data_IF_563582418074
#
_entry.id   IF_563582418074
#
_cell.length_a   1.000
_cell.length_b   1.000
_cell.length_c   1.000
_cell.angle_alpha   90.00
_cell.angle_beta   90.00
_cell.angle_gamma   90.00
#
_symmetry.space_group_name_H-M   'P 1'
#
loop_
_entity.id
_entity.type
_entity.pdbx_description
1 polymer ?
#
# COMPACT_ATOMS: atom_id res chain seq x y z
N UNK A 1 10.39 -75.60 -37.60
CA UNK A 1 9.61 -74.37 -37.09
C UNK A 1 10.82 -73.05 -36.83
N UNK A 2 11.13 -72.96 -37.88
CA UNK A 2 12.07 -71.68 -37.74
C UNK A 2 12.08 -70.22 -39.05
N UNK A 3 10.77 -70.43 -39.51
CA UNK A 3 11.15 -69.68 -40.93
C UNK A 3 9.44 -68.64 -40.74
N UNK A 4 8.84 -68.70 -39.73
CA UNK A 4 7.63 -67.46 -39.77
C UNK A 4 8.07 -66.54 -38.54
N UNK A 5 8.83 -66.86 -37.81
CA UNK A 5 9.35 -65.73 -36.85
C UNK A 5 9.75 -64.12 -37.56
N UNK A 6 10.54 -64.12 -38.29
CA UNK A 6 11.22 -63.07 -38.83
C UNK A 6 10.57 -62.18 -39.19
N UNK A 7 8.86 -62.28 -40.64
CA UNK A 7 8.20 -61.57 -41.34
C UNK A 7 7.49 -60.55 -39.67
N UNK A 8 7.13 -61.35 -38.84
CA UNK A 8 6.43 -60.61 -37.74
C UNK A 8 7.49 -59.70 -36.78
N UNK A 9 8.42 -60.23 -36.47
CA UNK A 9 9.37 -58.91 -36.37
C UNK A 9 9.70 -57.92 -37.10
N UNK A 10 10.00 -57.82 -38.29
CA UNK A 10 9.66 -57.18 -39.18
C UNK A 10 8.95 -56.12 -39.41
N UNK A 11 7.39 -56.48 -38.84
CA UNK A 11 6.44 -55.47 -39.10
C UNK A 11 5.96 -54.52 -37.79
N UNK A 12 6.71 -55.05 -36.51
CA UNK A 12 6.72 -54.59 -35.16
C UNK A 12 7.49 -53.70 -35.19
N UNK A 13 8.51 -53.87 -35.87
CA UNK A 13 9.97 -52.64 -36.06
C UNK A 13 9.05 -51.31 -36.86
N UNK A 14 8.72 -51.88 -37.89
CA UNK A 14 8.08 -50.94 -38.84
C UNK A 14 6.96 -50.25 -38.50
N UNK A 15 6.22 -50.57 -37.45
CA UNK A 15 4.91 -50.38 -36.77
C UNK A 15 5.52 -49.27 -35.55
N UNK A 16 6.58 -49.32 -35.39
CA UNK A 16 7.19 -48.30 -34.12
C UNK A 16 7.32 -46.84 -34.27
N UNK A 17 8.37 -46.18 -35.71
CA UNK A 17 8.44 -45.15 -36.09
C UNK A 17 6.64 -44.69 -36.65
N UNK A 18 5.39 -45.14 -36.39
CA UNK A 18 4.46 -44.39 -36.83
C UNK A 18 3.43 -44.22 -35.90
N UNK A 19 3.97 -44.70 -34.34
CA UNK A 19 3.19 -43.91 -33.28
C UNK A 19 3.95 -43.09 -32.40
N UNK A 20 5.33 -43.21 -33.02
CA UNK A 20 5.95 -41.79 -32.61
C UNK A 20 5.84 -40.77 -33.63
N UNK A 21 5.39 -40.46 -34.32
CA UNK A 21 5.04 -39.61 -35.64
C UNK A 21 3.40 -38.30 -34.98
N UNK A 22 2.65 -39.07 -33.91
CA UNK A 22 1.57 -38.77 -33.39
C UNK A 22 1.43 -38.13 -32.02
N UNK A 23 2.30 -38.06 -31.33
CA UNK A 23 2.34 -37.48 -30.32
C UNK A 23 2.60 -36.02 -30.30
N UNK A 24 1.48 -35.67 -30.88
CA UNK A 24 1.68 -33.83 -31.08
C UNK A 24 2.06 -33.81 -29.58
N UNK A 25 2.92 -33.37 -29.28
CA UNK A 25 3.44 -32.82 -27.65
C UNK A 25 1.54 -31.42 -27.96
N UNK A 26 1.14 -31.73 -26.55
CA UNK A 26 0.40 -30.97 -26.25
C UNK A 26 0.75 -29.36 -26.42
N UNK A 27 -0.01 -28.41 -26.84
CA UNK A 27 1.13 -27.39 -26.77
C UNK A 27 0.35 -26.76 -25.27
N UNK A 28 1.84 -26.85 -24.49
CA UNK A 28 1.60 -26.21 -23.79
C UNK A 28 0.64 -24.60 -23.54
N UNK A 29 -0.63 -24.57 -22.62
CA UNK A 29 -1.22 -23.30 -22.51
C UNK A 29 -0.33 -22.70 -21.37
N UNK A 30 -0.47 -21.55 -21.83
CA UNK A 30 0.92 -20.73 -21.11
C UNK A 30 -0.38 -19.34 -20.24
N UNK A 31 -0.30 -19.63 -19.13
CA UNK A 31 -1.05 -18.77 -18.32
C UNK A 31 -0.15 -17.39 -17.85
N UNK A 32 -0.36 -16.04 -18.36
CA UNK A 32 0.31 -14.89 -18.02
C UNK A 32 -0.05 -13.97 -17.28
N UNK A 33 1.11 -14.08 -16.27
CA UNK A 33 0.64 -13.01 -14.90
C UNK A 33 1.42 -11.99 -15.01
N UNK A 34 1.28 -10.60 -15.04
CA UNK A 34 1.79 -9.41 -14.85
C UNK A 34 1.56 -9.15 -13.32
N UNK A 35 3.03 -8.86 -12.94
CA UNK A 35 3.41 -8.52 -11.61
C UNK A 35 5.13 -7.20 -11.58
N UNK A 36 5.31 -6.98 -10.73
CA UNK A 36 6.73 -6.33 -10.53
C UNK A 36 7.67 -7.25 -10.04
N UNK A 37 9.10 -6.66 -10.64
CA UNK A 37 10.37 -7.57 -10.36
C UNK A 37 10.55 -8.31 -8.65
N UNK A 38 10.06 -7.03 -8.04
CA UNK A 38 9.94 -7.97 -6.91
C UNK A 38 9.34 -8.89 -6.03
N UNK A 39 8.12 -8.84 -7.02
CA UNK A 39 7.12 -9.98 -6.15
C UNK A 39 7.20 -10.86 -7.19
N UNK A 40 8.19 -11.23 -8.34
CA UNK A 40 8.89 -12.44 -9.15
C UNK A 40 8.72 -13.70 -7.99
N UNK A 41 9.81 -13.66 -7.46
CA UNK A 41 10.45 -14.39 -6.42
C UNK A 41 9.51 -14.94 -5.35
N UNK A 42 8.56 -14.69 -4.69
CA UNK A 42 7.87 -14.91 -3.79
C UNK A 42 6.84 -15.91 -4.73
N UNK A 43 6.44 -15.24 -5.94
CA UNK A 43 5.26 -15.67 -6.84
C UNK A 43 5.65 -17.05 -7.88
N UNK A 44 6.55 -16.92 -7.80
CA UNK A 44 7.30 -18.35 -8.32
C UNK A 44 7.70 -19.57 -7.78
N UNK A 45 7.27 -19.53 -6.10
CA UNK A 45 6.64 -20.79 -5.40
C UNK A 45 5.39 -20.86 -5.82
N UNK A 46 4.98 -20.01 -5.79
CA UNK A 46 2.89 -20.63 -6.62
C UNK A 46 3.02 -21.35 -7.83
N UNK A 47 3.83 -20.48 -8.39
CA UNK A 47 3.85 -20.95 -10.04
C UNK A 47 4.82 -22.43 -9.94
N UNK A 48 5.15 -22.86 -9.02
CA UNK A 48 5.68 -24.36 -9.48
C UNK A 48 4.76 -24.99 -8.95
N UNK A 49 4.33 -25.00 -7.71
CA UNK A 49 3.32 -25.84 -6.71
C UNK A 49 2.16 -25.73 -7.85
N UNK A 50 1.98 -24.79 -8.26
CA UNK A 50 0.50 -24.93 -9.57
C UNK A 50 0.82 -26.37 -11.00
N UNK A 51 2.26 -25.48 -11.42
CA UNK A 51 2.23 -26.37 -12.47
C UNK A 51 2.75 -27.61 -12.03
N UNK A 52 3.24 -28.06 -10.92
CA UNK A 52 2.58 -29.57 -10.36
C UNK A 52 1.67 -30.38 -9.99
N UNK A 53 0.47 -29.35 -10.39
CA UNK A 53 -1.17 -29.60 -10.18
C UNK A 53 -1.59 -29.81 -11.80
N UNK A 54 -1.21 -28.87 -12.61
CA UNK A 54 -1.45 -28.58 -13.67
C UNK A 54 -0.87 -28.83 -15.02
N UNK A 55 -0.64 -29.98 -15.28
CA UNK A 55 0.11 -30.84 -15.78
C UNK A 55 -0.06 -30.08 -17.47
N UNK A 56 1.21 -29.59 -18.24
CA UNK A 56 1.16 -29.28 -19.76
C UNK A 56 0.75 -27.38 -19.56
N UNK A 57 0.39 -27.02 -18.13
CA UNK A 57 0.37 -25.14 -18.14
C UNK A 57 1.76 -24.72 -17.44
N UNK A 58 2.00 -23.60 -18.44
CA UNK A 58 3.17 -22.76 -17.70
C UNK A 58 2.92 -21.67 -17.42
N UNK A 59 3.35 -21.18 -16.28
CA UNK A 59 3.20 -20.03 -15.82
C UNK A 59 4.07 -18.81 -16.00
N UNK A 60 3.63 -17.87 -17.06
CA UNK A 60 5.28 -16.61 -17.53
C UNK A 60 4.30 -15.66 -16.65
N UNK A 61 5.61 -14.89 -16.20
CA UNK A 61 5.76 -13.42 -15.55
C UNK A 61 6.24 -12.52 -16.66
N UNK A 62 4.97 -11.29 -16.33
CA UNK A 62 5.69 -10.22 -17.63
C UNK A 62 5.70 -9.02 -16.13
N UNK A 63 6.73 -8.79 -16.66
CA UNK A 63 7.14 -7.48 -15.63
C UNK A 63 6.84 -6.52 -15.95
N UNK A 64 5.88 -6.05 -15.07
CA UNK A 64 5.27 -4.17 -15.26
C UNK A 64 5.15 -3.38 -13.96
N UNK A 65 5.44 -2.19 -14.23
CA UNK A 65 4.82 -1.50 -13.08
C UNK A 65 3.84 -1.62 -12.76
N UNK A 66 3.16 -1.01 -11.47
CA UNK A 66 1.64 -0.67 -11.55
C UNK A 66 0.81 -0.10 -12.38
N UNK A 67 1.27 1.70 -12.86
CA UNK A 67 0.81 2.18 -13.86
C UNK A 67 0.99 1.31 -14.97
N UNK A 68 1.91 0.41 -15.58
CA UNK A 68 1.81 -0.10 -16.43
C UNK A 68 0.73 -1.00 -16.75
N UNK A 69 0.41 -1.99 -15.97
CA UNK A 69 -0.72 -2.80 -15.33
C UNK A 69 -2.20 -2.02 -15.44
N UNK A 70 -2.20 -0.97 -14.75
CA UNK A 70 -3.32 -0.33 -15.05
C UNK A 70 -3.88 0.12 -16.37
N UNK A 71 -2.69 0.78 -17.01
CA UNK A 71 -2.76 0.91 -18.32
C UNK A 71 -3.28 -0.34 -19.68
N UNK A 72 -2.82 -1.52 -19.16
CA UNK A 72 -2.83 -2.79 -19.67
C UNK A 72 -4.00 -3.22 -19.40
N UNK A 73 -4.62 -3.26 -18.14
CA UNK A 73 -5.97 -3.59 -18.40
C UNK A 73 -6.82 -2.95 -19.08
N UNK A 74 -6.60 -1.62 -19.29
CA UNK A 74 -7.66 -0.61 -20.48
C UNK A 74 -7.92 -1.53 -21.66
N UNK A 75 -5.85 -1.21 -21.98
CA UNK A 75 -5.90 -1.29 -23.67
C UNK A 75 -6.16 -2.56 -24.02
N UNK A 76 -6.02 -3.41 -22.81
CA UNK A 76 -6.32 -5.21 -23.54
C UNK A 76 -4.67 -5.75 -24.07
N UNK A 77 -4.30 -6.69 -23.75
CA UNK A 77 -2.90 -7.39 -23.53
C UNK A 77 -3.20 -9.07 -23.10
N UNK A 78 -2.32 -10.08 -23.62
CA UNK A 78 -2.60 -11.15 -23.51
C UNK A 78 -1.99 -11.52 -21.58
N UNK A 79 -2.40 -10.62 -20.75
CA UNK A 79 -2.19 -11.16 -19.51
C UNK A 79 -3.70 -11.48 -18.79
N UNK A 80 -3.20 -12.43 -17.93
CA UNK A 80 -4.49 -13.16 -17.77
C UNK A 80 -4.93 -13.24 -16.08
N UNK A 81 -3.65 -12.36 -15.33
CA UNK A 81 -3.67 -12.11 -13.78
C UNK A 81 -2.91 -11.03 -13.50
N UNK A 82 -3.21 -10.15 -13.14
CA UNK A 82 -2.42 -8.84 -12.24
C UNK A 82 -2.56 -8.86 -10.64
N UNK A 83 -1.27 -8.77 -10.39
CA UNK A 83 -1.02 -8.44 -9.41
C UNK A 83 -0.62 -7.24 -9.19
N UNK A 84 -2.03 -6.36 -8.21
CA UNK A 84 -1.79 -4.79 -8.48
C UNK A 84 -2.37 -4.21 -6.94
N UNK A 85 -2.40 -3.21 -6.94
CA UNK A 85 -2.50 -2.48 -5.63
C UNK A 85 -3.81 -1.37 -5.75
N UNK A 86 -4.23 -1.28 -4.81
CA UNK A 86 -5.48 -0.72 -4.58
C UNK A 86 -5.35 0.83 -4.45
N UNK A 87 -4.17 1.64 -4.40
CA UNK A 87 -4.13 3.04 -4.49
C UNK A 87 -3.74 3.31 -5.52
N UNK A 88 -3.10 2.32 -6.65
CA UNK A 88 -2.80 2.87 -8.30
C UNK A 88 -4.03 2.13 -8.79
N UNK A 89 -4.81 1.01 -8.75
CA UNK A 89 -6.25 0.59 -9.56
C UNK A 89 -7.30 1.01 -8.52
N UNK A 90 -8.32 1.70 -9.33
CA UNK A 90 -9.60 1.59 -8.94
C UNK A 90 -10.25 0.91 -9.32
N UNK A 91 -10.21 0.32 -8.30
CA UNK A 91 -10.84 -1.52 -8.71
C UNK A 91 -12.92 -1.38 -8.76
N UNK A 92 -13.01 -0.17 -8.53
CA UNK A 92 -14.55 0.19 -9.03
C UNK A 92 -14.83 0.45 -10.90
N UNK A 93 -13.63 0.96 -11.04
CA UNK A 93 -13.71 1.66 -12.15
C UNK A 93 -13.76 0.31 -13.42
N UNK A 94 -12.70 -0.94 -12.98
CA UNK A 94 -12.40 -1.78 -13.59
C UNK A 94 -13.46 -2.77 -13.89
N UNK A 95 -14.32 -2.75 -12.54
CA UNK A 95 -15.36 -3.52 -12.62
C UNK A 95 -16.91 -2.86 -12.97
N UNK A 96 -17.37 -1.67 -13.21
CA UNK A 96 -18.31 -0.90 -14.00
C UNK A 96 -17.27 -1.10 -15.50
N UNK A 97 -16.01 -0.89 -16.22
CA UNK A 97 -16.10 -0.98 -17.08
C UNK A 97 -16.05 -2.44 -17.44
N UNK A 98 -16.34 -3.55 -16.59
CA UNK A 98 -15.99 -4.70 -17.20
C UNK A 98 -14.98 -5.45 -17.81
N UNK A 99 -13.83 -4.87 -16.82
CA UNK A 99 -12.18 -4.94 -17.23
C UNK A 99 -11.42 -6.54 -16.45
N UNK A 100 -12.11 -6.59 -15.54
CA UNK A 100 -12.01 -7.88 -14.79
C UNK A 100 -12.95 -8.27 -14.51
N UNK A 101 -12.69 -9.70 -14.02
CA UNK A 101 -13.81 -10.52 -14.22
C UNK A 101 -14.20 -11.24 -12.32
N UNK A 102 -15.10 -11.53 -12.19
CA UNK A 102 -15.17 -11.93 -10.11
C UNK A 102 -14.48 -13.12 -10.43
N UNK A 103 -13.49 -13.28 -9.26
CA UNK A 103 -13.76 -14.99 -8.78
C UNK A 103 -15.16 -15.82 -8.51
N UNK A 104 -13.97 -16.69 -8.96
CA UNK A 104 -15.44 -18.12 -9.15
C UNK A 104 -14.79 -19.47 -8.39
N UNK A 105 -13.77 -19.10 -7.42
CA UNK A 105 -13.09 -20.93 -6.71
C UNK A 105 -13.87 -20.53 -5.82
N UNK A 106 -14.55 -21.85 -5.30
CA UNK A 106 -15.28 -21.86 -3.75
C UNK A 106 -14.29 -21.87 -2.65
N UNK A 107 -12.73 -22.03 -2.82
CA UNK A 107 -11.79 -21.92 -1.91
C UNK A 107 -11.62 -20.77 -2.03
N UNK A 108 -11.46 -20.25 -3.06
CA UNK A 108 -11.20 -18.27 -2.69
C UNK A 108 -12.30 -17.95 -1.93
N UNK A 109 -13.52 -17.63 -2.17
CA UNK A 109 -14.65 -17.19 -1.73
C UNK A 109 -14.53 -17.66 -0.23
N UNK A 110 -14.63 -19.13 0.37
CA UNK A 110 -14.22 -19.39 1.47
C UNK A 110 -13.43 -18.79 2.39
N UNK A 111 -11.91 -18.78 1.65
CA UNK A 111 -10.95 -17.77 2.53
C UNK A 111 -11.87 -16.75 2.49
N UNK A 112 -11.99 -15.58 1.01
CA UNK A 112 -12.41 -14.44 1.68
C UNK A 112 -13.42 -13.87 2.90
N UNK A 113 -14.56 -15.40 2.75
CA UNK A 113 -15.52 -14.95 4.19
C UNK A 113 -14.98 -14.78 5.46
N UNK A 114 -13.49 -14.91 5.48
CA UNK A 114 -12.29 -15.43 6.78
C UNK A 114 -12.31 -14.16 7.07
N UNK A 115 -11.76 -13.01 5.87
CA UNK A 115 -11.21 -12.11 5.80
C UNK A 115 -11.77 -10.64 6.73
N UNK A 116 -10.75 -9.35 7.41
CA UNK A 116 -11.71 -8.77 8.22
C UNK A 116 -12.95 -7.61 7.08
N UNK A 117 -13.88 -7.50 7.51
CA UNK A 117 -14.59 -7.10 6.81
C UNK A 117 -13.88 -5.69 5.88
N UNK A 118 -13.62 -4.26 6.60
CA UNK A 118 -13.08 -3.25 5.70
C UNK A 118 -12.83 -4.00 4.51
N UNK A 119 -11.04 -4.62 4.12
CA UNK A 119 -11.15 -6.23 3.16
C UNK A 119 -11.77 -6.24 2.41
N UNK A 120 -12.64 -7.10 2.92
CA UNK A 120 -13.80 -8.49 1.82
C UNK A 120 -14.61 -7.06 1.43
N UNK A 121 -15.32 -6.14 2.14
CA UNK A 121 -15.94 -5.30 1.39
C UNK A 121 -15.57 -4.36 0.12
N UNK A 122 -14.14 -4.05 0.51
CA UNK A 122 -13.53 -2.96 -0.64
C UNK A 122 -13.60 -3.97 -2.04
N UNK A 123 -13.41 -5.04 -1.62
CA UNK A 123 -13.37 -6.12 -3.12
C UNK A 123 -14.39 -6.38 -3.76
N UNK A 124 -15.56 -6.49 -2.62
CA UNK A 124 -16.87 -7.06 -3.51
C UNK A 124 -17.92 -5.75 -3.79
N UNK A 125 -18.06 -5.97 -5.08
CA UNK A 125 -19.19 -4.88 -5.49
C UNK A 125 -20.24 -5.80 -5.88
N UNK A 126 -21.60 -5.35 -5.92
CA UNK A 126 -23.31 -5.96 -5.99
C UNK A 126 -23.14 -8.32 -6.05
N UNK A 127 -22.14 -8.46 -4.34
CA UNK A 127 -22.12 -9.73 -4.11
C UNK A 127 -21.46 -10.28 -5.00
N UNK A 128 -20.50 -9.73 -5.47
CA UNK A 128 -19.19 -10.81 -6.57
C UNK A 128 -18.01 -10.28 -5.76
N UNK A 129 -17.26 -11.23 -5.88
CA UNK A 129 -15.84 -11.08 -4.72
C UNK A 129 -15.25 -10.85 -6.47
N UNK A 130 -14.17 -9.68 -6.65
CA UNK A 130 -13.37 -9.35 -7.98
C UNK A 130 -12.35 -9.38 -7.77
N UNK A 131 -11.10 -9.31 -6.86
CA UNK A 131 -9.92 -9.17 -6.28
C UNK A 131 -10.10 -10.27 -5.43
N UNK A 132 -8.94 -10.91 -4.83
CA UNK A 132 -8.11 -11.55 -3.78
C UNK A 132 -7.05 -10.48 -2.77
N UNK A 133 -7.50 -9.86 -1.88
CA UNK A 133 -6.30 -9.33 -1.30
C UNK A 133 -5.54 -10.31 -0.80
N UNK A 134 -3.97 -10.36 -1.06
CA UNK A 134 -2.70 -10.73 -0.62
C UNK A 134 -2.11 -10.05 0.88
N UNK A 135 -1.98 -8.86 0.55
CA UNK A 135 -1.15 -8.18 1.20
C UNK A 135 -1.81 -6.59 1.84
N UNK A 136 -1.48 -6.18 3.61
CA UNK A 136 -2.28 -4.61 3.87
C UNK A 136 -0.89 -3.96 3.37
N UNK A 137 -1.01 -2.95 3.44
CA UNK A 137 0.07 -2.09 3.50
C UNK A 137 -0.24 -0.61 3.97
N UNK A 138 -0.28 -0.18 4.83
CA UNK A 138 -0.78 1.02 5.77
C UNK A 138 0.71 1.65 6.24
N UNK A 139 0.15 2.93 6.35
CA UNK A 139 0.61 4.04 7.12
C UNK A 139 0.91 4.45 8.44
N UNK A 140 1.48 3.63 9.38
CA UNK A 140 1.31 3.30 10.35
C UNK A 140 2.30 4.19 11.28
N UNK A 141 2.46 4.63 12.29
CA UNK A 141 2.83 5.36 13.20
C UNK A 141 3.54 4.47 14.63
N UNK A 142 4.73 5.09 14.76
CA UNK A 142 5.50 4.33 16.22
C UNK A 142 5.67 5.55 17.04
N UNK A 143 5.60 5.81 18.76
CA UNK A 143 6.34 6.33 19.02
C UNK A 143 7.34 6.14 20.20
N UNK A 144 8.33 6.36 20.09
CA UNK A 144 9.50 5.75 21.52
C UNK A 144 8.92 6.37 22.69
N UNK A 145 8.57 5.10 23.40
CA UNK A 145 8.17 5.30 24.94
C UNK A 145 9.33 6.34 25.72
N UNK A 146 10.50 5.49 25.44
CA UNK A 146 11.40 5.74 26.15
C UNK A 146 11.72 7.22 26.03
N UNK A 147 11.81 7.85 25.11
CA UNK A 147 11.87 9.49 24.63
C UNK A 147 10.57 9.88 25.36
N UNK A 148 9.58 9.71 25.01
CA UNK A 148 8.17 10.34 25.59
C UNK A 148 8.57 10.06 26.57
N UNK A 149 8.51 9.39 27.35
CA UNK A 149 9.33 9.48 28.81
C UNK A 149 9.72 10.53 29.37
N UNK A 150 10.92 10.38 28.91
CA UNK A 150 11.99 11.53 28.78
C UNK A 150 11.52 13.35 28.91
N UNK A 151 10.79 13.11 27.53
CA UNK A 151 10.31 15.11 27.60
C UNK A 151 8.82 14.97 27.52
N UNK A 152 8.15 14.14 28.06
CA UNK A 152 6.83 14.10 27.99
C UNK A 152 6.52 15.29 28.74
N UNK A 153 7.32 15.39 29.98
CA UNK A 153 6.77 16.41 30.77
C UNK A 153 7.37 17.67 30.10
N UNK A 154 7.75 18.09 28.87
CA UNK A 154 7.84 19.21 28.35
C UNK A 154 7.01 18.98 27.29
N UNK A 155 6.67 18.07 26.27
CA UNK A 155 5.68 17.87 24.84
C UNK A 155 4.76 17.56 25.52
N UNK A 156 4.26 17.34 26.57
CA UNK A 156 2.95 16.96 26.82
C UNK A 156 2.54 15.18 26.21
N UNK A 157 1.10 14.95 26.00
CA UNK A 157 1.05 13.64 25.40
C UNK A 157 1.36 13.49 23.74
N UNK A 158 0.77 12.21 23.58
CA UNK A 158 1.29 12.00 22.35
C UNK A 158 -0.38 12.94 21.44
N UNK A 159 -0.07 13.79 20.37
CA UNK A 159 -1.31 14.16 19.71
C UNK A 159 -2.18 13.10 19.37
N UNK A 160 -3.42 14.34 19.37
CA UNK A 160 -4.52 13.22 18.64
C UNK A 160 -5.15 14.10 17.81
N UNK A 161 -4.57 15.43 17.61
CA UNK A 161 -4.57 16.32 16.62
C UNK A 161 -3.59 16.94 15.80
N UNK A 162 -3.99 17.08 14.76
CA UNK A 162 -3.17 18.18 14.06
C UNK A 162 -2.37 19.54 14.49
N UNK A 163 -3.77 20.10 15.31
CA UNK A 163 -2.94 21.45 15.90
C UNK A 163 -2.19 20.82 17.02
N UNK A 164 -2.55 19.97 17.84
CA UNK A 164 -1.74 19.63 19.12
C UNK A 164 -0.28 19.35 18.70
N UNK A 165 -0.17 18.30 17.50
CA UNK A 165 0.88 17.97 16.47
C UNK A 165 1.90 19.03 15.84
N UNK A 166 1.72 19.80 15.55
CA UNK A 166 2.11 21.57 15.56
C UNK A 166 2.59 22.27 16.46
N UNK A 167 1.72 22.13 17.95
CA UNK A 167 1.72 23.31 18.91
C UNK A 167 3.34 22.37 19.87
N UNK A 168 3.36 20.85 19.55
CA UNK A 168 4.28 20.17 20.17
C UNK A 168 5.50 20.10 19.37
N UNK A 169 5.63 20.26 17.94
CA UNK A 169 6.39 20.67 17.20
C UNK A 169 7.09 21.92 17.10
N UNK A 170 6.39 22.78 17.58
CA UNK A 170 6.88 24.37 17.82
C UNK A 170 7.43 24.22 19.39
N UNK A 171 6.92 23.88 20.14
CA UNK A 171 7.57 23.66 21.48
C UNK A 171 8.69 23.17 21.10
N UNK A 172 9.16 22.06 20.58
CA UNK A 172 10.69 21.50 20.32
C UNK A 172 10.58 22.25 19.51
N UNK A 173 10.69 23.18 18.42
CA UNK A 173 11.32 24.27 17.87
C UNK A 173 12.09 25.41 18.52
N UNK A 174 11.13 25.82 19.39
CA UNK A 174 11.59 26.99 19.96
C UNK A 174 12.30 27.05 21.35
N UNK A 175 12.48 25.90 21.99
CA UNK A 175 13.46 25.05 23.02
C UNK A 175 14.46 24.23 22.42
N UNK A 176 15.64 25.10 22.53
CA UNK A 176 17.17 24.46 22.51
C UNK A 176 17.81 23.00 23.07
N UNK A 177 16.87 21.99 23.28
CA UNK A 177 16.55 20.63 23.72
C UNK A 177 17.98 20.19 23.19
N UNK A 178 18.79 20.14 24.00
CA UNK A 178 19.98 18.87 23.88
C UNK A 178 19.60 17.01 23.98
N UNK A 179 19.44 16.90 23.10
CA UNK A 179 19.58 15.85 23.40
C UNK A 179 20.79 14.85 23.20
N UNK A 180 21.04 14.40 23.93
CA UNK A 180 22.27 13.87 24.03
C UNK A 180 23.84 14.58 24.55
N UNK A 181 24.33 13.57 24.92
CA UNK A 181 25.97 14.92 25.85
C UNK A 181 26.55 15.04 24.78
N UNK A 182 26.67 14.99 23.63
CA UNK A 182 28.09 15.38 22.40
C UNK A 182 26.86 16.19 21.07
N UNK A 183 25.65 16.53 21.67
CA UNK A 183 25.64 17.49 20.70
C UNK A 183 24.56 18.86 21.58
N UNK A 184 25.31 19.84 20.94
CA UNK A 184 24.61 21.15 21.46
C UNK A 184 23.99 21.44 19.91
N UNK A 185 22.84 21.43 19.63
CA UNK A 185 21.91 21.27 18.77
C UNK A 185 21.57 23.50 19.47
N UNK A 186 22.10 24.21 18.19
CA UNK A 186 22.29 25.80 18.42
C UNK A 186 21.44 26.33 16.79
N UNK A 187 21.31 25.02 16.15
CA UNK A 187 20.88 25.78 14.60
C UNK A 187 19.09 25.45 14.43
N UNK A 188 18.45 26.75 14.12
CA UNK A 188 16.92 26.65 14.70
C UNK A 188 16.18 26.41 13.36
N UNK A 189 17.30 25.15 12.40
CA UNK A 189 17.05 24.69 11.15
C UNK A 189 16.11 23.78 11.36
N UNK A 190 15.16 23.64 11.22
CA UNK A 190 13.81 22.39 10.77
C UNK A 190 14.31 21.50 9.65
N UNK A 191 14.21 20.52 9.44
CA UNK A 191 14.78 20.07 8.80
C UNK A 191 13.82 20.13 7.53
N UNK A 192 13.78 19.96 5.99
CA UNK A 192 13.40 20.20 4.84
C UNK A 192 12.29 19.12 5.05
N UNK A 193 12.83 17.48 5.25
CA UNK A 193 12.17 16.17 5.26
C UNK A 193 10.95 16.43 6.73
N UNK A 194 11.36 17.31 7.69
CA UNK A 194 10.25 17.25 8.72
C UNK A 194 9.19 18.41 7.66
N UNK A 195 9.63 19.22 7.25
CA UNK A 195 8.57 20.04 6.65
C UNK A 195 7.69 19.75 6.08
N UNK A 196 8.29 18.21 4.89
CA UNK A 196 7.69 17.71 3.93
C UNK A 196 6.61 16.79 4.31
N UNK A 197 7.21 16.04 5.83
CA UNK A 197 6.49 15.11 6.39
C UNK A 197 4.89 15.68 7.37
N UNK A 198 5.06 16.41 7.60
CA UNK A 198 4.74 17.38 8.24
C UNK A 198 3.12 18.00 7.18
N UNK A 199 3.24 18.41 6.42
CA UNK A 199 2.54 18.98 4.94
C UNK A 199 1.89 17.78 4.32
N UNK A 200 2.68 16.36 4.15
CA UNK A 200 1.56 15.34 3.84
C UNK A 200 0.90 15.00 5.11
N UNK A 201 1.21 15.19 6.22
CA UNK A 201 0.29 15.18 7.46
C UNK A 201 -0.48 15.66 7.32
N UNK A 202 -0.44 16.67 7.25
CA UNK A 202 -1.39 17.81 7.22
C UNK A 202 -2.44 17.93 6.18
N UNK A 203 -2.09 17.33 4.60
CA UNK A 203 -3.26 17.24 3.65
C UNK A 203 -4.08 15.85 3.53
N UNK A 204 -2.72 14.64 4.29
CA UNK A 204 -3.49 13.62 4.48
C UNK A 204 -4.69 13.76 5.84
N UNK A 205 -4.74 14.19 6.67
CA UNK A 205 -5.85 14.81 7.84
C UNK A 205 -7.10 15.30 7.13
N UNK A 206 -6.59 15.96 6.43
CA UNK A 206 -7.52 17.20 5.93
C UNK A 206 -8.47 16.42 5.19
N UNK A 207 -8.32 15.53 3.77
CA UNK A 207 -8.90 15.17 2.96
C UNK A 207 -9.44 14.06 3.43
N UNK A 208 -8.60 12.91 4.61
CA UNK A 208 -9.42 11.60 5.08
C UNK A 208 -10.82 12.12 6.46
N UNK A 209 -10.96 13.28 6.80
CA UNK A 209 -11.41 13.91 7.61
C UNK A 209 -12.82 13.76 6.60
N UNK A 210 -12.50 14.48 5.65
CA UNK A 210 -13.93 15.24 4.68
C UNK A 210 -14.16 13.89 3.95
N UNK A 211 -13.45 12.87 3.72
CA UNK A 211 -14.15 12.02 2.97
C UNK A 211 -14.74 10.84 3.82
N UNK A 212 -14.55 10.79 5.11
CA UNK A 212 -15.14 10.11 5.85
C UNK A 212 -16.15 10.22 6.61
N UNK A 213 -16.66 11.79 6.70
CA UNK A 213 -17.38 12.27 7.23
C UNK A 213 -18.82 12.74 5.97
N UNK A 214 -18.47 13.34 4.94
CA UNK A 214 -19.12 14.41 3.81
C UNK A 214 -18.73 14.03 2.34
N UNK A 215 -17.51 13.45 2.35
CA UNK A 215 -17.17 12.87 0.95
C UNK A 215 -18.12 11.69 0.31
N UNK A 216 -18.85 11.98 -0.57
CA UNK A 216 -18.81 10.97 -1.92
C UNK A 216 -17.95 10.77 -2.86
N UNK A 217 -17.50 9.31 -3.54
CA UNK A 217 -16.64 9.56 -4.91
C UNK A 217 -16.99 10.61 -5.45
N UNK A 218 -16.08 11.00 -6.06
CA UNK A 218 -16.55 12.35 -7.07
C UNK A 218 -16.55 13.76 -6.72
N UNK A 219 -16.98 13.89 -5.20
CA UNK A 219 -16.36 15.37 -4.92
C UNK A 219 -15.22 15.72 -4.31
N UNK A 220 -15.12 17.00 -3.97
CA UNK A 220 -13.48 17.67 -3.67
C UNK A 220 -13.46 18.40 -2.59
N UNK A 221 -13.10 18.34 -1.83
CA UNK A 221 -12.52 19.24 -0.61
C UNK A 221 -11.98 20.71 -0.83
N UNK A 222 -12.58 22.26 -0.73
CA UNK A 222 -11.63 23.42 -1.58
C UNK A 222 -10.59 23.57 -0.81
N UNK A 223 -9.45 23.64 -0.67
CA UNK A 223 -8.16 23.67 0.01
C UNK A 223 -8.16 25.38 0.44
N UNK A 224 -8.64 26.04 -0.23
CA UNK A 224 -8.85 27.53 -0.11
C UNK A 224 -9.99 27.45 1.24
N UNK A 225 -10.33 26.85 2.16
CA UNK A 225 -11.17 26.67 3.15
C UNK A 225 -10.55 27.15 4.22
N UNK A 226 -11.37 27.99 5.64
CA UNK A 226 -10.46 28.80 6.45
C UNK A 226 -9.85 27.73 7.77
N UNK A 227 -10.35 26.74 7.43
CA UNK A 227 -9.66 25.95 8.36
C UNK A 227 -8.26 25.27 7.97
N UNK A 228 -8.28 24.78 6.93
CA UNK A 228 -7.56 24.53 6.15
C UNK A 228 -5.96 25.67 6.11
N UNK A 229 -6.57 26.61 5.30
CA UNK A 229 -5.51 27.80 5.87
C UNK A 229 -5.11 28.60 7.25
N UNK A 230 -5.57 28.16 8.17
CA UNK A 230 -5.64 28.63 9.40
C UNK A 230 -4.55 27.61 9.97
N UNK A 231 -5.06 26.20 9.42
CA UNK A 231 -4.12 25.39 10.08
C UNK A 231 -2.31 25.44 9.07
N UNK A 232 -2.28 25.89 8.09
CA UNK A 232 -1.35 26.07 7.50
C UNK A 232 -0.52 27.25 8.57
N UNK A 233 -1.45 28.45 8.38
CA UNK A 233 -0.22 29.44 9.08
C UNK A 233 -0.01 29.37 10.42
N UNK A 234 -0.60 27.98 11.13
CA UNK A 234 -0.22 27.55 12.41
C UNK A 234 1.41 27.46 11.96
N UNK A 235 1.63 26.88 11.11
CA UNK A 235 3.06 26.32 10.56
C UNK A 235 4.20 27.69 10.49
N UNK A 236 3.62 29.28 10.29
CA UNK A 236 4.70 30.23 9.76
C UNK A 236 6.12 30.26 10.25
N UNK A 237 5.79 29.40 11.64
CA UNK A 237 7.37 30.05 12.74
C UNK A 237 8.47 28.48 11.82
N UNK A 238 8.03 27.64 10.82
CA UNK A 238 8.71 26.57 10.11
C UNK A 238 9.36 28.03 8.90
N UNK A 239 8.38 28.90 8.79
CA UNK A 239 8.63 29.80 7.53
C UNK A 239 9.83 30.56 7.86
N UNK A 240 10.77 30.05 8.02
CA UNK A 240 12.08 31.03 8.38
C UNK A 240 12.99 31.68 6.82
N UNK A 241 13.28 33.43 7.00
CA UNK A 241 13.74 33.64 5.22
C UNK A 241 15.09 33.52 5.40
N UNK A 242 15.95 32.33 6.14
CA UNK A 242 17.20 31.80 5.62
C UNK A 242 16.97 30.44 5.86
N UNK A 243 15.99 29.68 5.32
CA UNK A 243 15.83 27.85 4.84
C UNK A 243 17.31 27.92 3.54
N UNK A 244 18.20 28.32 4.28
CA UNK A 244 19.68 27.91 3.29
C UNK A 244 20.02 26.40 4.31
N UNK A 245 19.26 25.39 2.45
CA UNK A 245 19.67 24.21 3.14
C UNK A 245 20.86 24.44 2.94
N UNK A 246 22.02 23.96 3.84
CA UNK A 246 23.18 23.31 3.61
C UNK A 246 22.85 22.06 3.32
N UNK A 247 23.29 21.38 2.39
CA UNK A 247 22.93 20.21 1.59
C UNK A 247 23.94 18.94 2.05
N UNK A 248 24.90 19.95 3.30
CA UNK A 248 26.04 18.92 3.15
C UNK A 248 26.35 18.21 4.46
N UNK A 249 25.32 18.77 5.35
CA UNK A 249 25.13 18.06 6.57
C UNK A 249 23.78 17.44 7.15
N UNK A 250 23.26 16.26 6.71
CA UNK A 250 22.59 15.37 7.53
C UNK A 250 22.78 15.41 9.03
N UNK A 251 22.16 16.57 10.05
CA UNK A 251 22.60 17.05 11.39
C UNK A 251 21.40 15.50 12.31
N UNK A 252 22.74 15.04 13.22
CA UNK A 252 22.10 13.56 13.50
C UNK A 252 20.46 13.75 14.56
N UNK A 253 20.44 15.04 14.86
CA UNK A 253 19.17 15.64 15.73
C UNK A 253 17.62 14.88 15.08
N UNK A 254 17.88 15.56 13.61
CA UNK A 254 17.04 15.47 12.70
C UNK A 254 16.35 14.15 12.65
N UNK A 255 17.56 12.95 12.69
CA UNK A 255 16.63 11.21 12.95
C UNK A 255 16.65 11.17 14.53
N UNK A 256 16.85 11.99 15.30
CA UNK A 256 16.31 11.50 16.56
C UNK A 256 15.16 12.26 16.87
N UNK A 257 14.28 13.15 16.64
CA UNK A 257 13.00 13.44 16.97
C UNK A 257 12.26 12.56 16.44
N UNK A 258 11.97 13.57 14.96
CA UNK A 258 11.40 13.04 14.30
C UNK A 258 11.32 12.18 12.89
N UNK A 259 12.32 11.49 12.85
CA UNK A 259 12.61 11.21 11.45
C UNK A 259 12.78 9.18 11.12
N UNK A 260 12.99 8.72 10.07
CA UNK A 260 13.16 7.20 9.85
C UNK A 260 13.51 6.27 10.49
N UNK A 261 14.47 6.72 11.63
CA UNK A 261 15.64 5.83 12.48
C UNK A 261 15.27 5.46 13.76
N UNK A 262 15.31 4.48 14.08
CA UNK A 262 15.44 3.55 15.57
C UNK A 262 15.84 5.20 16.48
N UNK A 263 15.44 5.80 17.24
CA UNK A 263 15.59 6.72 18.25
C UNK A 263 15.21 8.34 17.88
N UNK A 264 14.22 8.20 16.84
CA UNK A 264 12.90 9.08 16.85
C UNK A 264 12.10 9.23 17.76
N UNK A 265 11.71 10.11 18.14
CA UNK A 265 10.30 10.18 19.02
C UNK A 265 9.06 9.85 18.30
N UNK A 266 8.72 9.90 17.01
CA UNK A 266 7.71 9.53 16.12
C UNK A 266 8.23 8.71 15.03
N UNK A 267 7.92 8.12 14.62
CA UNK A 267 8.82 6.91 13.40
C UNK A 267 7.40 7.21 12.49
N UNK A 268 7.35 7.31 11.21
CA UNK A 268 6.51 6.88 10.48
C UNK A 268 6.75 5.75 9.33
N UNK A 269 6.60 4.41 9.31
CA UNK A 269 7.07 3.49 9.18
C UNK A 269 6.43 3.15 7.77
N UNK A 270 6.20 4.50 6.75
CA UNK A 270 5.78 4.47 5.31
C UNK A 270 4.53 3.73 4.99
N UNK A 271 4.86 2.91 4.03
CA UNK A 271 3.61 2.32 3.84
C UNK A 271 4.18 0.98 3.53
N UNK A 272 4.08 0.25 4.29
CA UNK A 272 5.08 -1.10 4.78
C UNK A 272 3.98 -2.35 5.32
N UNK A 273 4.37 -3.00 4.56
CA UNK A 273 3.15 -4.38 5.17
C UNK A 273 3.31 -3.99 6.77
N UNK A 274 2.31 -4.40 7.48
CA UNK A 274 2.06 -3.56 8.65
C UNK A 274 3.21 -4.91 9.42
N UNK A 275 4.23 -4.61 9.67
CA UNK A 275 4.57 -5.16 9.76
C UNK A 275 5.15 -5.33 11.62
N UNK A 276 4.70 -6.12 12.40
CA UNK A 276 4.94 -6.30 13.34
C UNK A 276 6.11 -6.09 13.93
N UNK A 277 6.78 -5.79 14.45
CA UNK A 277 8.39 -6.24 15.12
C UNK A 277 8.49 -4.93 15.88
N UNK A 278 7.82 -4.43 17.07
CA UNK A 278 8.17 -3.59 18.05
C UNK A 278 10.01 -3.32 18.16
N UNK A 279 10.44 -2.50 17.65
CA UNK A 279 12.24 -2.20 18.55
C UNK A 279 11.06 -2.21 20.02
N UNK A 280 12.28 -2.47 21.26
CA UNK A 280 11.92 -2.91 22.88
C UNK A 280 11.30 -1.33 23.46
N UNK A 281 11.06 -0.38 22.99
CA UNK A 281 10.86 0.60 23.10
C UNK A 281 9.37 1.82 22.00
N UNK A 282 9.24 1.28 21.28
CA UNK A 282 8.02 2.08 20.46
C UNK A 282 6.72 1.00 20.35
N UNK A 283 5.29 1.98 20.81
CA UNK A 283 4.37 1.52 20.89
C UNK A 283 3.21 2.12 19.17
N UNK A 284 2.96 1.41 19.03
CA UNK A 284 1.91 2.01 17.91
C UNK A 284 0.84 3.41 18.07
N UNK A 285 1.10 4.50 17.65
CA UNK A 285 0.00 5.32 17.43
C UNK A 285 -0.76 5.89 15.99
N UNK A 286 -2.46 6.36 16.89
CA UNK A 286 -2.81 6.79 15.73
C UNK A 286 -2.28 8.18 14.74
N UNK A 287 -2.80 8.38 13.84
CA UNK A 287 -2.78 9.26 12.81
C UNK A 287 -2.83 10.66 13.64
N UNK A 288 -2.93 12.14 14.06
CA UNK A 288 -3.30 12.69 14.27
C UNK A 288 -4.38 13.15 13.41
N UNK A 289 -5.88 13.57 14.25
CA UNK A 289 -6.94 13.79 13.00
C UNK A 289 -7.14 14.82 12.41
N UNK A 290 -7.13 15.94 11.89
CA UNK A 290 -7.11 16.80 11.07
C UNK A 290 -7.40 17.95 12.48
N UNK A 291 -9.02 17.53 12.82
CA UNK A 291 -9.40 18.42 14.25
C UNK A 291 -9.33 17.90 15.42
N UNK A 292 -10.71 17.98 16.55
CA UNK A 292 -10.96 17.62 17.21
C UNK A 292 -12.26 17.08 17.57
N UNK A 293 -12.74 16.59 16.35
CA UNK A 293 -14.03 16.44 15.56
C UNK A 293 -14.28 14.94 14.70
N UNK A 294 -13.08 15.52 14.27
CA UNK A 294 -12.09 14.27 13.49
C UNK A 294 -11.72 12.93 13.46
N UNK A 295 -11.85 12.18 12.97
CA UNK A 295 -11.46 10.48 13.55
C UNK A 295 -10.23 10.08 12.81
N UNK A 296 -8.56 9.73 13.83
CA UNK A 296 -7.92 9.57 13.21
C UNK A 296 -8.12 8.71 11.99
N UNK A 297 -7.28 8.74 10.98
CA UNK A 297 -7.20 8.04 9.55
C UNK A 297 -5.78 7.36 9.03
N UNK A 298 -5.48 6.30 8.82
CA UNK A 298 -4.73 5.34 8.46
C UNK A 298 -4.87 4.98 7.33
N UNK A 299 -3.96 5.71 6.15
CA UNK A 299 -4.29 5.57 4.50
C UNK A 299 -3.66 3.83 4.52
N UNK A 300 -4.68 2.91 4.44
CA UNK A 300 -4.46 1.66 3.95
C UNK A 300 -4.45 1.39 2.08
N UNK A 301 -3.80 0.58 1.90
CA UNK A 301 -4.02 -0.23 0.46
C UNK A 301 -3.67 -1.30 0.95
N UNK A 302 -4.45 -2.07 -0.74
CA UNK A 302 -4.50 -3.73 -0.75
C UNK A 302 -3.60 -4.04 -2.09
N UNK A 303 -2.27 -4.94 -1.75
CA UNK A 303 -2.20 -5.48 -2.83
C UNK A 303 -2.76 -6.59 -2.81
N UNK A 304 -3.43 -6.64 -4.19
CA UNK A 304 -4.44 -7.88 -4.71
C UNK A 304 -4.21 -8.09 -6.13
N UNK A 305 -4.52 -9.70 -6.01
CA UNK A 305 -4.80 -10.37 -7.46
C UNK A 305 -5.87 -9.80 -8.54
N UNK A 306 -6.24 -9.72 -9.70
CA UNK A 306 -7.25 -9.54 -9.99
C UNK A 306 -7.10 -10.70 -11.27
N UNK A 307 -8.71 -11.13 -12.05
CA UNK A 307 -8.74 -11.77 -13.16
C UNK A 307 -8.91 -10.56 -14.31
N UNK A 308 -8.57 -10.99 -15.35
CA UNK A 308 -9.13 -10.16 -16.62
C UNK A 308 -10.00 -10.61 -17.48
N UNK A 309 -11.46 -10.04 -17.90
CA UNK A 309 -12.74 -10.43 -17.72
C UNK A 309 -12.27 -11.23 -19.39
N UNK A 310 -11.64 -10.60 -20.20
CA UNK A 310 -11.35 -11.08 -21.74
C UNK A 310 -10.67 -12.56 -21.84
N UNK A 311 -10.20 -12.84 -20.53
CA UNK A 311 -8.81 -14.33 -20.44
C UNK A 311 -9.68 -15.49 -21.05
N UNK A 312 -9.44 -16.10 -21.30
CA UNK A 312 -9.42 -17.06 -22.09
C UNK A 312 -9.27 -18.40 -21.16
N UNK A 313 -8.29 -17.76 -19.88
CA UNK A 313 -8.16 -18.90 -19.13
C UNK A 313 -8.65 -18.60 -17.97
N UNK A 314 -9.51 -18.04 -17.77
CA UNK A 314 -10.45 -17.92 -16.37
C UNK A 314 -10.33 -18.56 -15.18
N UNK A 315 -10.63 -20.31 -15.56
CA UNK A 315 -10.14 -20.98 -14.45
C UNK A 315 -8.74 -21.30 -13.92
N UNK A 316 -8.08 -21.55 -14.81
CA UNK A 316 -6.80 -21.58 -14.41
C UNK A 316 -6.28 -20.69 -14.02
N UNK A 317 -6.71 -18.85 -13.90
CA UNK A 317 -6.17 -18.22 -13.23
C UNK A 317 -6.95 -17.85 -11.71
N UNK A 318 -8.24 -18.79 -11.59
CA UNK A 318 -8.22 -18.47 -10.23
C UNK A 318 -8.06 -19.74 -9.53
N UNK A 319 -7.78 -21.09 -10.11
CA UNK A 319 -6.66 -22.01 -9.32
C UNK A 319 -5.33 -21.58 -9.39
N UNK A 320 -4.34 -20.38 -9.92
CA UNK A 320 -3.35 -20.09 -9.61
C UNK A 320 -3.42 -19.06 -8.46
N UNK A 321 -4.52 -18.19 -8.60
CA UNK A 321 -4.59 -17.63 -7.40
C UNK A 321 -5.05 -18.33 -6.27
N UNK A 322 -5.68 -19.49 -6.19
CA UNK A 322 -5.28 -20.29 -5.14
C UNK A 322 -4.17 -21.36 -4.78
N UNK A 323 -3.23 -21.28 -5.62
CA UNK A 323 -2.41 -21.88 -5.32
C UNK A 323 -1.16 -20.72 -4.71
N UNK A 324 -1.40 -19.28 -4.96
CA UNK A 324 -1.04 -18.25 -4.24
C UNK A 324 -1.44 -18.29 -2.62
N UNK A 325 -2.84 -18.34 -2.82
CA UNK A 325 -3.71 -18.01 -1.29
C UNK A 325 -2.91 -19.31 -0.40
N UNK A 326 -2.77 -20.29 -0.64
CA UNK A 326 -2.10 -21.54 0.04
C UNK A 326 -0.30 -21.39 0.03
N UNK A 327 0.28 -20.99 -0.50
CA UNK A 327 1.49 -20.54 -0.39
C UNK A 327 1.55 -19.67 0.31
N UNK A 328 0.88 -18.63 0.78
CA UNK A 328 0.59 -17.69 2.02
C UNK A 328 0.65 -18.11 2.92
N UNK A 329 -0.04 -19.00 3.41
CA UNK A 329 -0.64 -20.11 4.32
C UNK A 329 0.67 -20.07 5.31
N UNK A 330 0.89 -19.62 6.48
CA UNK A 330 1.84 -19.38 7.30
C UNK A 330 2.63 -17.85 7.11
N UNK A 331 2.43 -17.21 6.25
CA UNK A 331 3.36 -15.87 5.76
C UNK A 331 2.94 -15.24 7.17
N UNK A 332 3.99 -13.93 7.49
CA UNK A 332 3.20 -13.62 8.91
C UNK A 332 2.19 -12.32 8.25
N UNK A 333 2.03 -11.95 6.95
CA UNK A 333 1.12 -11.43 6.61
C UNK A 333 -0.61 -11.18 7.07
N UNK A 334 -0.65 -13.02 7.06
CA UNK A 334 -1.72 -13.92 7.19
C UNK A 334 -2.99 -13.47 7.94
N UNK A 335 -2.03 -13.09 9.28
CA UNK A 335 -3.09 -12.27 10.12
C UNK A 335 -3.70 -10.38 9.94
N UNK A 336 -2.95 -9.77 9.14
CA UNK A 336 -3.88 -8.52 8.61
C UNK A 336 -4.43 -8.77 8.05
N UNK A 337 -5.14 -9.86 7.42
CA UNK A 337 -6.48 -10.27 6.35
C UNK A 337 -7.43 -10.61 7.03
N UNK A 338 -6.91 -11.57 8.24
CA UNK A 338 -7.86 -12.55 8.63
C UNK A 338 -8.03 -12.50 10.10
N UNK A 339 -9.46 -12.23 10.17
CA UNK A 339 -10.25 -12.59 11.74
C UNK A 339 -10.24 -13.85 12.23
N UNK A 340 -10.17 -14.96 11.45
CA UNK A 340 -9.98 -16.56 11.80
C UNK A 340 -8.98 -16.64 11.83
N UNK A 341 -7.94 -17.05 12.94
CA UNK A 341 -6.59 -17.02 12.81
C UNK A 341 -6.05 -18.50 13.33
N UNK A 342 -7.62 -19.55 13.54
CA UNK A 342 -7.29 -20.75 13.75
C UNK A 342 -6.09 -21.27 12.52
N UNK A 343 -4.80 -21.43 12.65
CA UNK A 343 -3.94 -22.15 11.98
C UNK A 343 -2.95 -21.05 11.01
N UNK A 344 -4.18 -20.22 10.69
CA UNK A 344 -3.20 -19.01 9.82
C UNK A 344 -2.45 -17.76 10.39
N UNK A 345 -2.31 -18.16 11.90
CA UNK A 345 -1.43 -16.91 12.75
C UNK A 345 -0.07 -17.42 12.70
N UNK A 346 0.99 -16.92 12.01
CA UNK A 346 2.14 -17.41 12.41
C UNK A 346 2.41 -17.08 13.77
N UNK A 347 3.09 -18.42 14.47
CA UNK A 347 3.63 -18.15 15.65
C UNK A 347 4.44 -16.75 16.05
N UNK A 348 5.13 -16.20 15.71
CA UNK A 348 5.92 -14.82 15.65
C UNK A 348 4.83 -13.40 16.09
N UNK A 349 3.66 -13.64 15.70
CA UNK A 349 2.09 -12.14 16.45
C UNK A 349 2.65 -13.51 17.78
N UNK A 350 2.94 -12.03 18.12
CA UNK A 350 1.91 -12.39 19.81
C UNK A 350 0.52 -11.53 20.41
N UNK A 351 0.00 -11.78 21.44
CA UNK A 351 -1.47 -11.23 21.68
C UNK A 351 -1.65 -10.05 21.82
N UNK A 352 -0.57 -9.24 22.45
CA UNK A 352 -0.71 -7.43 21.98
C UNK A 352 -0.29 -7.28 20.78
N UNK A 353 0.30 -7.36 20.15
CA UNK A 353 0.61 -7.36 18.97
C UNK A 353 -0.96 -7.13 18.05
N UNK A 354 -1.17 -8.36 17.98
CA UNK A 354 -2.91 -8.58 17.40
C UNK A 354 -3.92 -7.85 17.73
N UNK A 355 -3.83 -7.29 19.60
CA UNK A 355 -4.43 -6.85 19.69
C UNK A 355 -4.84 -5.05 19.42
N UNK A 356 -3.13 -4.99 19.22
CA UNK A 356 -2.63 -3.45 18.71
C UNK A 356 -3.61 -3.46 17.55
N UNK A 357 -3.33 -4.36 16.35
CA UNK A 357 -3.55 -4.28 15.36
C UNK A 357 -5.08 -4.30 15.10
N UNK A 358 -6.16 -5.09 15.65
CA UNK A 358 -7.39 -4.63 15.70
C UNK A 358 -7.43 -3.51 16.54
N UNK A 359 -7.04 -3.13 17.35
CA UNK A 359 -7.43 -1.36 17.68
C UNK A 359 -7.25 -0.24 16.37
N UNK A 360 -6.63 -0.57 15.93
CA UNK A 360 -6.07 -0.10 14.60
C UNK A 360 -7.16 -0.03 13.23
N UNK A 361 -7.49 -1.37 13.17
CA UNK A 361 -8.24 -1.66 12.02
C UNK A 361 -9.33 -0.83 12.08
N UNK A 362 -10.33 -0.37 12.49
CA UNK A 362 -11.37 0.26 12.07
C UNK A 362 -10.96 1.82 11.98
N UNK A 363 -9.50 2.30 12.20
CA UNK A 363 -9.13 3.50 11.68
C UNK A 363 -8.30 3.50 9.95
N UNK A 364 -8.86 2.16 9.47
CA UNK A 364 -7.67 1.84 7.92
C UNK A 364 -8.85 2.38 7.17
N UNK A 365 -8.30 3.36 6.01
CA UNK A 365 -9.23 3.85 4.86
C UNK A 365 -8.56 3.32 3.75
N UNK A 366 -9.00 2.64 2.90
CA UNK A 366 -8.95 1.81 1.56
C UNK A 366 -9.59 2.98 0.57
N UNK A 367 -10.28 3.95 0.97
CA UNK A 367 -11.00 4.70 0.10
C UNK A 367 -10.28 6.16 -0.33
N UNK A 368 -9.89 6.70 0.48
CA UNK A 368 -8.96 7.93 0.50
C UNK A 368 -7.51 7.90 -0.13
N UNK A 369 -6.91 6.50 0.06
CA UNK A 369 -5.41 6.46 -0.77
C UNK A 369 -5.27 5.98 -1.50
N UNK A 370 -6.40 6.26 -2.76
CA UNK A 370 -6.10 6.46 -3.99
C UNK A 370 -5.90 7.95 -4.17
N UNK A 371 -6.90 8.97 -3.87
CA UNK A 371 -7.05 9.93 -3.87
C UNK A 371 -5.63 10.62 -3.56
N UNK A 372 -5.53 10.59 -2.62
CA UNK A 372 -4.00 11.02 -1.81
C UNK A 372 -2.79 10.75 -2.84
N UNK A 373 -2.57 9.38 -3.09
CA UNK A 373 -2.09 8.41 -4.29
C UNK A 373 -1.77 9.52 -5.44
N UNK A 374 -2.90 10.03 -5.78
CA UNK A 374 -3.15 10.98 -7.32
C UNK A 374 -2.49 12.57 -6.96
N UNK A 375 -2.68 12.54 -5.53
CA UNK A 375 -2.24 13.97 -5.16
C UNK A 375 -0.34 13.95 -4.69
N UNK A 376 0.41 13.19 -4.30
CA UNK A 376 1.30 12.93 -4.05
C UNK A 376 2.67 12.09 -4.44
N UNK A 377 1.62 11.52 -5.68
CA UNK A 377 2.75 10.59 -6.57
C UNK A 377 2.65 11.05 -8.29
N UNK A 378 2.20 12.07 -8.26
CA UNK A 378 2.70 12.80 -10.09
C UNK A 378 3.85 13.53 -10.25
N UNK A 379 3.90 14.12 -11.27
CA UNK A 379 4.83 14.78 -11.68
C UNK A 379 5.14 16.52 -10.37
N UNK A 380 4.29 16.78 -9.90
CA UNK A 380 4.05 17.87 -8.96
C UNK A 380 3.22 16.90 -7.72
N UNK A 381 3.83 17.20 -6.88
CA UNK A 381 3.13 16.76 -5.30
C UNK A 381 2.84 17.23 -4.92
N UNK A 382 1.86 17.30 -3.92
CA UNK A 382 0.99 18.43 -3.12
C UNK A 382 1.72 19.19 -2.05
N UNK A 383 3.04 18.30 -1.98
CA UNK A 383 4.05 18.60 -0.73
C UNK A 383 5.21 19.15 -1.63
N UNK A 384 5.26 19.59 -2.93
CA UNK A 384 5.84 20.06 -3.39
C UNK A 384 5.55 21.40 -3.46
N UNK A 385 4.30 21.68 -4.16
CA UNK A 385 2.97 22.94 -3.75
C UNK A 385 3.28 23.87 -2.31
N UNK A 386 3.56 22.92 -0.99
CA UNK A 386 3.20 23.51 -0.35
C UNK A 386 4.72 23.85 0.11
N UNK A 387 6.04 23.07 0.22
CA UNK A 387 7.18 23.51 0.24
C UNK A 387 7.66 25.38 -0.91
N UNK A 388 6.86 24.93 -2.14
CA UNK A 388 6.86 26.06 -2.86
C UNK A 388 6.28 27.25 -1.97
N UNK A 389 5.57 27.38 -1.36
CA UNK A 389 4.89 28.28 -0.67
C UNK A 389 5.78 28.59 0.65
N UNK A 390 6.11 27.92 1.26
CA UNK A 390 6.80 27.94 2.29
C UNK A 390 8.36 28.05 2.17
N UNK A 391 9.24 27.97 1.05
CA UNK A 391 9.97 29.06 0.54
C UNK A 391 9.53 30.47 -0.54
N UNK A 392 8.37 31.09 -0.05
CA UNK A 392 8.24 32.12 -0.79
C UNK A 392 8.18 31.48 -2.23
N UNK A 393 7.97 30.56 -3.01
CA UNK A 393 8.42 30.98 -4.51
C UNK A 393 6.46 31.38 -5.02
N UNK A 394 5.46 30.27 -3.90
CA UNK A 394 4.05 30.60 -4.39
C UNK A 394 3.67 31.53 -3.02
N UNK A 395 2.44 32.41 -3.28
CA UNK A 395 1.48 32.95 -2.04
C UNK A 395 1.09 31.28 -1.98
N UNK A 396 0.09 32.54 -0.72
CA UNK A 396 -0.49 31.32 0.02
C UNK A 396 -1.60 30.73 -1.09
N UNK A 397 -2.86 32.32 -1.32
CA UNK A 397 -3.71 32.08 -2.36
C UNK A 397 -3.39 31.00 -3.76
N UNK A 398 -1.88 31.50 -4.17
CA UNK A 398 -1.81 30.26 -5.30
C UNK A 398 -1.40 28.45 -4.90
N UNK A 399 -0.49 28.42 -3.81
CA UNK A 399 -0.36 27.43 -3.69
C UNK A 399 -2.05 26.52 -3.50
N UNK A 400 -2.64 26.98 -2.69
CA UNK A 400 -4.44 26.65 -2.22
C UNK A 400 -5.13 25.98 -3.64
N UNK A 401 -4.94 27.19 -4.52
CA UNK A 401 -5.40 27.07 -5.75
C UNK A 401 -4.88 26.16 -6.19
N UNK A 402 -3.38 25.98 -6.50
CA UNK A 402 -2.81 24.62 -6.97
C UNK A 402 -3.60 23.17 -6.57
N UNK A 403 -3.27 22.81 -5.28
CA UNK A 403 -3.96 21.93 -4.29
C UNK A 403 -5.31 21.60 -5.14
N UNK A 404 -6.90 22.73 -5.30
CA UNK A 404 -7.91 22.15 -5.31
C UNK A 404 -7.49 21.83 -7.04
N UNK A 405 -6.70 22.35 -8.33
CA UNK A 405 -6.42 22.35 -9.17
C UNK A 405 -6.40 20.69 -9.61
N UNK A 406 -5.13 20.30 -8.54
CA UNK A 406 -4.89 18.90 -8.71
C UNK A 406 -5.62 17.67 -8.73
N UNK A 407 -6.00 18.03 -7.23
CA UNK A 407 -7.44 17.58 -6.96
C UNK A 407 -8.79 17.01 -7.34
N UNK A 408 -8.80 18.23 -8.46
CA UNK A 408 -10.03 18.23 -9.42
C UNK A 408 -9.63 17.36 -10.86
N UNK A 409 -8.36 17.51 -11.31
CA UNK A 409 -7.81 17.12 -12.09
C UNK A 409 -7.80 15.58 -11.79
N UNK A 410 -7.36 14.76 -11.03
CA UNK A 410 -7.72 13.61 -10.63
C UNK A 410 -9.08 13.02 -10.52
N UNK A 411 -9.70 14.07 -9.81
CA UNK A 411 -11.38 13.70 -9.53
C UNK A 411 -11.94 13.19 -11.42
N UNK A 412 -11.50 14.42 -12.26
CA UNK A 412 -12.24 14.14 -13.29
C UNK A 412 -11.55 13.05 -14.42
N UNK A 413 -9.96 12.27 -13.63
CA UNK A 413 -9.56 11.43 -14.10
C UNK A 413 -10.08 9.73 -13.58
N UNK A 414 -11.07 9.92 -12.84
CA UNK A 414 -11.97 8.71 -12.40
C UNK A 414 -13.24 8.66 -12.66
N UNK A 415 -13.47 7.73 -13.21
CA UNK A 415 -14.77 7.60 -14.06
C UNK A 415 -16.18 7.43 -13.47
#
# INVERSE_FOLDING_TARGET
MKRWFLPILLVMILLNPVYAAFAETPESTVLTVACEEHDVRWMQKAADRFSEQHLGVEVRFEIMTTNQMDAALENGTNVDVFLTASNFTNLDRLVHQGLIAPLSSETLLANMAKMYTPFRDYVTYQQQVYAYPRAVLANTRTVNTELLRMYGSFLGEVPTTMSEYIEQMRKWYDTSITVGSDSSFTDQNVPETLLEYTLDELVIAYLCEYYQTDGTRGTYRDFSTSDFADMLDSLDFLRVADFQMNEAEEKPWNAAAWGEKSGSLYTNAGFTLVVIGFEENEQYILPPAFDAEGEPCIITYLQMLVIRADSEHQALANAFIEAVAESDIGDKSNFELFEDTDGLVNPGVTEEELQAYCEMLPHFDLHTGAIISGMFWGEESATDVLMAYFHQDLTKEEALSKLDEMQRQWIQQQP
#
